data_IF_313651284799
#
_entry.id   IF_313651284799
#
_cell.length_a   1.000
_cell.length_b   1.000
_cell.length_c   1.000
_cell.angle_alpha   90.00
_cell.angle_beta   90.00
_cell.angle_gamma   90.00
#
_symmetry.space_group_name_H-M   'P 1'
#
loop_
_entity.id
_entity.type
_entity.pdbx_description
1 polymer ?
#
# COMPACT_ATOMS: atom_id res chain seq x y z
N UNK A 1 -13.21 -3.17 -4.83
CA UNK A 1 -13.40 -4.10 -4.06
C UNK A 1 -13.64 -3.39 -2.62
N UNK A 2 -14.42 -3.52 -1.45
CA UNK A 2 -14.86 -2.86 -0.71
C UNK A 2 -13.69 -3.59 0.68
N UNK A 3 -12.35 -2.62 1.23
CA UNK A 3 -11.49 -3.68 2.33
C UNK A 3 -12.39 -3.93 3.45
N UNK A 4 -12.29 -5.69 3.77
CA UNK A 4 -12.77 -6.19 4.71
C UNK A 4 -12.47 -5.66 6.32
N UNK A 5 -10.88 -5.01 6.48
CA UNK A 5 -10.41 -5.12 7.20
C UNK A 5 -10.04 -3.10 7.48
N UNK A 6 -10.02 -2.43 8.52
CA UNK A 6 -10.23 -1.05 8.83
C UNK A 6 -8.53 -0.50 8.27
N UNK A 7 -7.51 -1.11 8.42
CA UNK A 7 -5.94 -1.57 8.50
C UNK A 7 -5.89 -1.30 6.33
N UNK A 8 -6.71 -1.92 5.58
CA UNK A 8 -6.49 -2.01 4.52
C UNK A 8 -7.18 -0.49 3.53
N UNK A 9 -8.23 -0.51 4.72
CA UNK A 9 -9.24 0.98 4.62
C UNK A 9 -8.55 2.41 4.46
N UNK A 10 -7.60 2.03 5.78
CA UNK A 10 -6.74 3.30 5.72
C UNK A 10 -5.71 3.71 4.69
N UNK A 11 -5.26 2.51 3.84
CA UNK A 11 -3.83 2.56 2.92
C UNK A 11 -4.68 2.57 1.64
N UNK A 12 -5.80 1.92 1.48
CA UNK A 12 -6.55 2.17 0.21
C UNK A 12 -6.67 3.98 0.18
N UNK A 13 -7.38 4.67 1.42
CA UNK A 13 -7.44 6.20 1.29
C UNK A 13 -6.75 7.14 1.19
N UNK A 14 -5.35 6.61 1.65
CA UNK A 14 -3.79 7.56 1.73
C UNK A 14 -3.63 7.42 -0.15
N UNK A 15 -3.88 5.92 -0.51
CA UNK A 15 -3.44 5.88 -2.50
C UNK A 15 -4.61 6.78 -3.24
N UNK A 16 -5.89 6.71 -2.62
CA UNK A 16 -7.15 7.58 -3.32
C UNK A 16 -6.94 8.88 -3.24
N UNK A 17 -6.37 9.24 -2.23
CA UNK A 17 -6.11 10.98 -1.77
C UNK A 17 -4.99 11.48 -2.45
N UNK A 18 -4.09 10.54 -2.91
CA UNK A 18 -3.20 10.98 -3.62
C UNK A 18 -3.35 11.25 -5.17
N UNK A 19 -4.57 10.39 -5.33
CA UNK A 19 -4.81 9.81 -7.11
C UNK A 19 -3.71 9.41 -7.87
N UNK A 20 -3.56 8.31 -7.00
CA UNK A 20 -1.99 7.41 -7.58
C UNK A 20 -2.99 6.09 -8.36
N UNK A 21 -3.05 5.75 -9.60
CA UNK A 21 -3.40 4.28 -9.98
C UNK A 21 -2.71 3.03 -9.56
N UNK A 22 -3.04 2.03 -8.65
CA UNK A 22 -2.61 0.97 -7.56
C UNK A 22 -3.17 -0.31 -8.06
N UNK A 23 -3.41 -1.35 -7.86
CA UNK A 23 -3.39 -2.77 -8.07
C UNK A 23 -3.73 -2.58 -6.49
N UNK A 24 -4.41 -4.11 -6.20
CA UNK A 24 -5.13 -4.26 -4.87
C UNK A 24 -5.70 -6.30 -5.52
N UNK A 25 -4.98 -6.73 -4.46
CA UNK A 25 -4.73 -8.24 -4.03
C UNK A 25 -5.69 -8.45 -2.95
N UNK A 26 -6.61 -9.67 -2.95
CA UNK A 26 -7.08 -9.58 -1.65
C UNK A 26 -6.62 -11.08 -0.94
N UNK A 27 -5.51 -11.22 -0.44
CA UNK A 27 -4.96 -12.37 0.24
C UNK A 27 -5.53 -13.43 1.39
N UNK A 28 -7.42 -12.76 1.25
CA UNK A 28 -8.25 -13.60 2.68
C UNK A 28 -8.67 -14.58 1.28
N UNK A 29 -8.76 -14.15 -0.23
CA UNK A 29 -9.83 -14.93 -1.23
C UNK A 29 -8.52 -16.27 -1.62
N UNK A 30 -6.95 -15.76 -1.25
CA UNK A 30 -6.23 -17.20 -1.65
C UNK A 30 -5.19 -16.94 -0.21
N UNK A 31 -4.86 -18.20 0.43
CA UNK A 31 -4.22 -18.65 1.49
C UNK A 31 -2.66 -19.00 0.92
N UNK A 32 -2.58 -19.09 -0.11
CA UNK A 32 -1.19 -19.40 -0.53
C UNK A 32 -0.35 -17.79 -0.80
N UNK A 33 -1.09 -16.88 -1.59
CA UNK A 33 -0.86 -16.05 -1.28
C UNK A 33 -0.70 -15.00 0.16
N UNK A 34 -1.28 -15.32 1.07
CA UNK A 34 -1.29 -15.04 2.22
C UNK A 34 -0.13 -15.21 2.52
N UNK A 35 0.18 -16.31 2.93
CA UNK A 35 1.50 -17.15 3.27
C UNK A 35 2.74 -16.38 2.37
N UNK A 36 2.87 -16.60 1.27
CA UNK A 36 3.57 -16.29 0.09
C UNK A 36 3.78 -14.71 0.45
N UNK A 37 3.13 -13.69 0.71
CA UNK A 37 3.76 -12.33 0.64
C UNK A 37 4.10 -11.81 1.90
N UNK A 38 4.26 -12.74 3.26
CA UNK A 38 4.66 -12.45 4.54
C UNK A 38 5.92 -13.28 3.76
N UNK A 39 6.43 -13.98 3.68
CA UNK A 39 7.59 -14.91 3.41
C UNK A 39 8.29 -14.06 2.10
N UNK A 40 7.50 -13.12 0.96
CA UNK A 40 8.35 -12.45 0.39
C UNK A 40 9.14 -11.41 0.34
N UNK A 41 7.88 -10.28 1.53
CA UNK A 41 8.75 -9.43 2.24
C UNK A 41 9.26 -9.35 3.43
N UNK A 42 9.54 -10.70 3.78
CA UNK A 42 10.12 -11.19 5.22
C UNK A 42 9.48 -10.03 6.35
N UNK A 43 7.69 -9.97 6.08
CA UNK A 43 7.39 -9.25 7.09
C UNK A 43 5.91 -9.89 7.75
N UNK A 44 5.46 -9.90 8.74
CA UNK A 44 4.17 -11.00 9.21
C UNK A 44 2.80 -10.35 9.00
N UNK A 45 2.63 -9.00 8.76
CA UNK A 45 1.13 -8.43 8.77
C UNK A 45 0.97 -8.07 7.40
N UNK A 46 0.02 -7.87 7.87
CA UNK A 46 -1.28 -7.54 6.59
C UNK A 46 -1.97 -5.87 6.61
N UNK A 47 -2.10 -4.60 6.08
CA UNK A 47 -1.61 -4.97 4.77
C UNK A 47 -0.50 -4.67 4.39
N UNK A 48 -0.11 -4.72 2.85
CA UNK A 48 1.35 -4.34 2.94
C UNK A 48 1.37 -3.81 1.57
N UNK A 49 2.21 -2.62 1.45
CA UNK A 49 2.72 -1.96 -0.33
C UNK A 49 3.77 -1.81 -0.84
N UNK A 50 3.88 -1.99 -2.09
CA UNK A 50 5.01 -2.33 -2.73
C UNK A 50 4.47 -1.15 -4.29
N UNK A 51 5.93 -0.89 -4.32
CA UNK A 51 5.74 0.22 -5.43
C UNK A 51 7.25 -0.26 -6.60
N UNK A 52 6.75 0.15 -7.62
CA UNK A 52 7.55 -0.84 -8.17
C UNK A 52 8.63 -2.25 -8.09
N UNK A 53 7.80 -2.96 -7.19
CA UNK A 53 8.23 -4.26 -7.20
C UNK A 53 9.19 -4.16 -5.65
N UNK A 54 9.15 -3.04 -4.72
CA UNK A 54 10.07 -2.38 -3.70
C UNK A 54 8.89 -2.30 -2.26
N UNK A 55 9.36 -3.15 -1.26
CA UNK A 55 8.56 -3.57 -0.20
C UNK A 55 8.50 -1.70 0.57
N UNK A 56 7.78 -1.00 0.86
CA UNK A 56 6.94 0.50 1.19
C UNK A 56 7.29 0.30 2.92
N UNK A 57 5.84 -0.83 3.41
CA UNK A 57 5.37 -1.10 4.54
C UNK A 57 4.07 -1.29 4.47
N UNK A 58 3.61 -1.67 5.79
CA UNK A 58 2.11 -1.95 6.66
C UNK A 58 1.66 -0.66 6.34
N UNK A 59 0.35 -1.14 6.99
CA UNK A 59 -0.45 0.71 7.20
C UNK A 59 0.08 1.66 7.79
N UNK A 60 0.58 1.48 9.45
CA UNK A 60 1.33 2.49 9.57
C UNK A 60 2.37 3.19 9.27
N UNK A 61 3.42 2.80 8.68
CA UNK A 61 4.45 3.67 7.85
C UNK A 61 4.03 3.58 6.99
N UNK A 62 3.15 3.72 5.96
CA UNK A 62 1.92 4.31 4.91
C UNK A 62 1.66 5.20 5.47
N UNK A 63 1.03 5.43 6.75
CA UNK A 63 0.04 6.56 7.40
C UNK A 63 1.22 7.72 7.64
N UNK A 64 2.10 7.01 8.27
CA UNK A 64 3.63 8.33 8.64
C UNK A 64 4.20 8.96 7.81
N UNK A 65 3.86 8.21 6.47
CA UNK A 65 4.92 8.54 5.56
C UNK A 65 4.26 9.91 4.76
N UNK A 66 2.69 9.10 4.49
CA UNK A 66 1.80 10.33 3.79
C UNK A 66 1.64 11.53 4.88
N UNK A 67 1.52 11.40 6.09
CA UNK A 67 1.50 12.80 6.99
C UNK A 67 2.55 13.10 6.68
N UNK A 68 4.34 12.43 6.44
CA UNK A 68 5.16 13.87 6.19
C UNK A 68 5.51 14.00 5.09
N UNK A 69 4.72 13.49 3.71
CA UNK A 69 4.79 13.80 2.78
C UNK A 69 6.08 13.05 1.96
N UNK A 70 6.64 11.95 2.57
CA UNK A 70 7.56 10.99 2.27
C UNK A 70 6.89 10.34 0.88
N UNK A 71 5.83 9.40 1.70
CA UNK A 71 4.69 8.54 0.70
C UNK A 71 4.75 9.56 -0.57
N UNK A 72 4.31 10.43 -0.76
CA UNK A 72 4.39 11.48 -2.14
C UNK A 72 6.03 11.21 -3.25
N UNK A 73 6.38 11.75 -2.32
CA UNK A 73 8.09 11.44 -2.87
C UNK A 73 8.53 10.40 -4.02
N UNK A 74 8.82 9.13 -2.47
CA UNK A 74 9.11 7.80 -2.51
C UNK A 74 7.94 7.15 -4.56
N UNK A 75 6.81 7.82 -4.66
CA UNK A 75 5.71 7.06 -5.37
C UNK A 75 6.88 7.88 -6.37
N UNK A 76 6.56 9.45 -6.70
CA UNK A 76 7.42 10.47 -7.61
C UNK A 76 8.83 10.03 -8.42
N UNK A 77 9.28 9.39 -6.92
CA UNK A 77 11.26 8.91 -7.67
C UNK A 77 10.95 7.41 -7.96
N UNK A 78 9.47 6.57 -7.88
CA UNK A 78 9.53 5.22 -8.67
C UNK A 78 8.93 5.57 -10.15
N UNK A 79 8.49 6.95 -10.51
CA UNK A 79 7.83 7.29 -11.63
C UNK A 79 6.28 7.43 -11.74
N UNK A 80 5.54 6.72 -10.21
CA UNK A 80 4.28 6.63 -10.23
C UNK A 80 3.87 8.01 -9.91
N UNK A 81 2.86 8.49 -11.36
CA UNK A 81 1.98 9.56 -11.48
C UNK A 81 1.15 9.65 -9.80
N UNK A 82 1.63 10.96 -9.43
CA UNK A 82 0.13 11.61 -8.11
C UNK A 82 -0.26 12.41 -8.45
N UNK A 83 -1.56 12.24 -8.18
CA UNK A 83 -2.38 13.44 -8.78
C UNK A 83 -3.44 14.03 -7.61
N UNK A 84 -3.05 14.48 -6.67
CA UNK A 84 -4.00 15.06 -5.72
C UNK A 84 -5.21 14.99 -6.06
N UNK A 85 -6.18 15.24 -5.35
CA UNK A 85 -7.19 15.28 -5.33
C UNK A 85 -7.33 16.40 -4.58
N UNK A 86 -8.01 18.21 -5.47
CA UNK A 86 -7.80 19.44 -5.42
C UNK A 86 -9.03 19.70 -4.76
#
# INVERSE_FOLDING_TARGET
>A
VFPQCGFSAAVVGVLNNLGVDYHSENVLEDPGIRQGIKEYANWPTIPQLYVKGEFVGGCDIVREMYETGELTQVLTEAGVEVRPAG
#
